data_IF_182069467769
#
_entry.id   IF_182069467769
#
_cell.length_a   1.000
_cell.length_b   1.000
_cell.length_c   1.000
_cell.angle_alpha   90.00
_cell.angle_beta   90.00
_cell.angle_gamma   90.00
#
_symmetry.space_group_name_H-M   'P 1'
#
loop_
_entity.id
_entity.type
_entity.pdbx_description
1 polymer ?
#
# COMPACT_ATOMS: atom_id res chain seq x y z
N UNK A 1 5.43 8.00 -2.24
CA UNK A 1 6.32 7.60 -0.86
C UNK A 1 5.46 8.57 0.65
N UNK A 2 5.22 7.61 1.78
CA UNK A 2 4.66 8.02 2.59
C UNK A 2 5.39 7.85 3.73
N UNK A 3 5.30 8.11 5.01
CA UNK A 3 6.03 7.82 6.13
C UNK A 3 4.76 8.18 7.25
N UNK A 4 4.71 6.63 8.42
CA UNK A 4 4.70 6.96 9.32
C UNK A 4 4.90 6.95 10.59
N UNK A 5 4.52 8.22 11.75
CA UNK A 5 5.59 8.10 12.96
C UNK A 5 4.96 7.18 13.71
N UNK A 6 5.97 6.57 14.73
CA UNK A 6 5.86 5.48 15.67
C UNK A 6 6.63 6.27 16.75
N UNK A 7 6.30 5.63 17.60
CA UNK A 7 6.82 6.38 19.09
C UNK A 7 8.28 6.72 19.17
N UNK A 8 9.21 6.17 18.27
CA UNK A 8 10.80 6.46 18.17
C UNK A 8 11.18 6.59 16.95
N UNK A 9 10.46 6.47 16.24
CA UNK A 9 11.30 6.02 14.55
C UNK A 9 10.09 6.88 13.66
N UNK A 10 10.77 6.60 12.44
CA UNK A 10 9.36 7.20 11.15
C UNK A 10 9.36 5.57 10.36
N UNK A 11 8.42 4.68 9.88
CA UNK A 11 8.59 4.23 8.99
C UNK A 11 8.17 4.34 7.53
N UNK A 12 8.62 4.05 6.84
CA UNK A 12 8.42 4.51 5.64
C UNK A 12 8.46 3.89 4.68
N UNK A 13 7.50 4.07 3.81
CA UNK A 13 6.94 3.02 2.50
C UNK A 13 7.22 4.22 0.52
N UNK A 14 8.19 3.00 0.16
CA UNK A 14 8.05 3.67 -1.28
C UNK A 14 6.55 2.62 -1.79
N UNK A 15 5.94 3.58 -2.42
CA UNK A 15 4.56 2.87 -3.15
C UNK A 15 4.69 3.60 -4.87
N UNK A 16 4.46 2.67 -5.76
CA UNK A 16 4.25 3.02 -6.99
C UNK A 16 3.31 2.05 -7.55
N UNK A 17 2.44 2.96 -8.28
CA UNK A 17 1.66 2.39 -9.27
C UNK A 17 0.27 1.39 -8.61
N UNK A 18 0.41 1.67 -7.04
CA UNK A 18 -0.53 0.92 -6.36
C UNK A 18 0.04 -0.30 -5.68
N UNK A 19 1.70 -0.31 -6.27
CA UNK A 19 2.49 -1.49 -5.11
C UNK A 19 3.65 -0.90 -4.29
N UNK A 20 3.99 -1.60 -3.31
CA UNK A 20 4.88 -1.63 -2.61
C UNK A 20 5.99 -1.94 -3.36
N UNK A 21 6.80 -1.11 -3.32
CA UNK A 21 8.55 -0.92 -4.02
C UNK A 21 9.26 -0.99 -2.77
N UNK A 22 9.41 -0.78 -1.88
CA UNK A 22 10.42 -0.32 -0.60
C UNK A 22 9.47 0.04 0.66
N UNK A 23 10.58 -0.44 1.52
CA UNK A 23 9.92 -0.05 2.88
C UNK A 23 11.36 0.21 3.76
N UNK A 24 11.75 0.76 5.15
CA UNK A 24 12.14 1.49 6.16
C UNK A 24 11.60 2.11 6.97
N UNK A 25 12.88 2.20 8.05
CA UNK A 25 12.49 2.84 9.29
C UNK A 25 13.77 3.52 9.51
N UNK A 26 13.42 5.31 9.67
CA UNK A 26 14.04 6.14 9.66
C UNK A 26 14.91 5.92 11.19
N UNK A 27 16.16 5.80 11.67
CA UNK A 27 16.51 5.49 12.80
C UNK A 27 16.45 6.91 13.40
N UNK A 28 16.76 6.45 14.85
CA UNK A 28 16.68 8.05 15.45
C UNK A 28 17.67 8.73 14.95
N UNK A 29 17.81 10.30 15.12
CA UNK A 29 19.02 11.00 14.66
C UNK A 29 19.48 11.18 12.83
N UNK A 30 18.85 9.67 12.09
CA UNK A 30 19.19 10.17 11.13
C UNK A 30 18.93 11.09 10.07
N UNK A 31 19.64 11.52 9.01
CA UNK A 31 19.20 12.83 8.30
C UNK A 31 17.89 12.56 7.39
N UNK A 32 17.15 12.58 7.73
CA UNK A 32 15.28 12.07 7.38
C UNK A 32 15.58 12.20 5.57
N UNK A 33 15.77 13.35 5.12
CA UNK A 33 16.26 13.47 3.63
C UNK A 33 17.06 12.52 3.26
N UNK A 34 18.30 12.54 3.22
CA UNK A 34 19.58 11.59 2.48
C UNK A 34 19.02 10.51 2.86
N UNK A 35 18.28 9.52 4.05
CA UNK A 35 17.62 8.09 3.85
C UNK A 35 16.59 8.20 2.77
N UNK A 36 15.57 9.11 2.72
CA UNK A 36 14.55 8.76 2.24
C UNK A 36 14.45 8.63 0.76
N UNK A 37 15.63 9.63 0.30
CA UNK A 37 16.24 9.69 -0.89
C UNK A 37 17.05 8.53 -1.30
N UNK A 38 17.81 7.74 -0.17
CA UNK A 38 18.22 6.39 -0.57
C UNK A 38 17.35 5.18 -0.68
N UNK A 39 15.99 5.38 -0.01
CA UNK A 39 15.58 4.25 -0.15
C UNK A 39 14.65 4.45 -1.19
N UNK A 40 14.46 6.13 -1.62
CA UNK A 40 13.67 5.68 -3.38
C UNK A 40 14.36 5.60 -4.23
N UNK A 41 15.62 5.40 -4.23
CA UNK A 41 16.45 4.93 -5.38
C UNK A 41 17.11 3.69 -5.27
N UNK A 42 17.35 3.02 -4.06
CA UNK A 42 17.14 1.54 -4.16
C UNK A 42 15.95 0.96 -4.01
N UNK A 43 14.48 1.01 -4.09
CA UNK A 43 13.46 0.62 -4.33
C UNK A 43 13.10 0.17 -5.71
N UNK A 44 12.34 -1.15 -6.13
CA UNK A 44 11.80 -1.86 -7.35
C UNK A 44 11.54 -0.57 -8.36
N UNK A 45 11.88 -0.66 -9.48
CA UNK A 45 11.49 0.15 -10.23
C UNK A 45 10.32 -0.71 -11.27
N UNK A 46 9.12 -0.28 -11.62
CA UNK A 46 8.16 -0.76 -12.01
C UNK A 46 7.37 0.37 -13.02
N UNK A 47 7.34 -0.22 -14.17
CA UNK A 47 6.77 0.03 -15.29
C UNK A 47 5.42 0.14 -15.46
N UNK A 48 4.52 0.92 -15.26
CA UNK A 48 2.87 0.72 -15.24
C UNK A 48 2.52 0.20 -16.95
N UNK A 49 1.80 -0.93 -16.53
CA UNK A 49 0.86 -1.65 -17.66
C UNK A 49 -0.47 -0.94 -18.02
N UNK A 50 -1.22 -1.91 -19.34
CA UNK A 50 -2.46 -1.30 -19.45
C UNK A 50 -3.28 -2.07 -18.87
N UNK A 51 -4.62 -2.06 -17.68
CA UNK A 51 -5.11 -2.42 -17.05
C UNK A 51 -5.84 -1.63 -16.03
N UNK A 52 -7.13 -2.26 -15.19
CA UNK A 52 -7.57 -1.71 -13.78
C UNK A 52 -6.34 -1.43 -12.87
N UNK A 53 -5.94 -2.93 -12.70
CA UNK A 53 -4.50 -3.08 -11.87
C UNK A 53 -3.13 -3.41 -12.15
N UNK A 54 -2.44 -2.23 -13.27
CA UNK A 54 -1.67 -3.08 -14.11
C UNK A 54 -0.21 -3.11 -13.25
N UNK A 55 -0.15 -2.82 -12.21
CA UNK A 55 1.46 -3.23 -11.33
C UNK A 55 1.37 -3.64 -9.92
N UNK A 56 -0.41 -4.32 -9.46
CA UNK A 56 -0.27 -4.64 -8.43
C UNK A 56 -1.49 -5.25 -7.98
N UNK A 57 -1.62 -6.19 -7.08
CA UNK A 57 -2.68 -6.84 -7.22
C UNK A 57 -3.81 -5.84 -6.46
N UNK A 58 -5.72 -5.85 -6.53
CA UNK A 58 -6.42 -5.32 -6.21
C UNK A 58 -6.27 -5.46 -4.46
N UNK A 59 -5.65 -6.47 -4.09
CA UNK A 59 -5.54 -6.28 -2.30
C UNK A 59 -4.57 -5.91 -1.99
N UNK A 60 -3.26 -5.49 -2.65
CA UNK A 60 -1.94 -5.48 -2.52
C UNK A 60 -2.85 -3.67 -2.41
N UNK A 61 -3.35 -2.91 -3.46
CA UNK A 61 -3.71 -1.59 -3.47
C UNK A 61 -4.60 -1.38 -2.44
N UNK A 62 -6.03 -2.28 -1.73
CA UNK A 62 -6.20 -1.90 -0.67
C UNK A 62 -5.39 -1.72 0.64
N UNK A 63 -4.26 -3.04 0.44
CA UNK A 63 -3.88 -2.67 2.17
C UNK A 63 -2.79 -1.17 2.05
N UNK A 64 -2.48 -0.97 0.89
CA UNK A 64 -1.79 -0.23 0.66
C UNK A 64 -2.47 1.36 1.20
N UNK A 65 -3.92 1.57 0.20
CA UNK A 65 -5.00 3.08 1.22
C UNK A 65 -4.99 2.47 2.54
N UNK A 66 -5.43 1.42 2.84
CA UNK A 66 -5.74 1.53 4.34
C UNK A 66 -4.47 1.98 5.51
N UNK A 67 -3.12 1.26 4.58
CA UNK A 67 -2.14 2.11 5.74
C UNK A 67 -1.96 3.64 5.37
N UNK A 68 -2.03 3.97 4.45
CA UNK A 68 -2.05 5.84 3.68
C UNK A 68 -2.75 6.30 4.61
N UNK A 69 -4.51 5.73 5.24
CA UNK A 69 -5.33 6.77 5.55
C UNK A 69 -5.23 6.50 7.30
N UNK A 70 -4.56 5.55 7.45
CA UNK A 70 -4.06 5.36 9.16
C UNK A 70 -3.44 6.91 10.11
N UNK A 71 -4.21 7.38 10.80
CA UNK A 71 -3.79 8.81 11.30
C UNK A 71 -2.67 8.68 11.77
N UNK A 72 -2.02 9.89 11.51
CA UNK A 72 -0.23 10.40 11.53
C UNK A 72 0.62 9.23 10.32
N UNK A 73 0.20 9.50 9.27
CA UNK A 73 0.86 9.05 7.90
C UNK A 73 0.65 9.92 7.25
N UNK A 74 1.79 10.61 6.59
CA UNK A 74 2.61 11.74 5.88
C UNK A 74 3.13 11.54 5.03
N UNK A 75 2.39 12.25 3.95
CA UNK A 75 2.83 12.66 2.54
C UNK A 75 4.58 12.36 2.42
N UNK A 76 5.38 12.24 1.61
CA UNK A 76 7.16 12.69 2.11
C UNK A 76 7.25 13.15 0.05
N UNK A 77 6.60 12.72 -0.98
CA UNK A 77 7.08 12.86 -1.73
C UNK A 77 6.24 12.04 -2.83
N UNK A 78 5.78 12.67 -3.76
CA UNK A 78 4.81 12.50 -4.73
C UNK A 78 5.01 12.79 -5.75
N UNK A 79 5.30 11.79 -7.12
CA UNK A 79 5.82 11.89 -8.17
C UNK A 79 4.41 11.90 -8.88
N UNK A 80 3.86 13.23 -10.16
CA UNK A 80 2.66 13.14 -10.61
C UNK A 80 1.16 13.51 -9.15
N UNK A 81 0.04 12.89 -9.64
CA UNK A 81 -1.05 13.55 -8.34
C UNK A 81 -1.57 12.47 -8.09
N UNK A 82 -1.78 12.43 -6.98
CA UNK A 82 -3.21 11.70 -5.99
C UNK A 82 -4.12 11.47 -6.40
N UNK A 83 -4.78 10.71 -6.80
CA UNK A 83 -6.00 11.14 -7.37
C UNK A 83 -6.53 9.45 -7.29
N UNK A 84 -7.61 9.17 -6.89
CA UNK A 84 -9.11 8.35 -7.03
C UNK A 84 -9.54 8.38 -8.23
N UNK A 85 -9.50 7.51 -8.97
CA UNK A 85 -10.62 7.46 -10.10
C UNK A 85 -12.18 7.34 -9.69
N UNK A 86 -13.20 8.33 -10.52
CA UNK A 86 -14.36 8.17 -10.11
C UNK A 86 -15.28 6.91 -10.16
N UNK A 87 -14.41 5.95 -11.04
CA UNK A 87 -15.07 4.82 -11.43
C UNK A 87 -14.13 3.30 -11.05
N UNK A 88 -13.00 4.21 -9.81
CA UNK A 88 -12.74 2.97 -9.11
C UNK A 88 -13.79 2.19 -7.93
N UNK A 89 -12.50 1.77 -7.73
CA UNK A 89 -13.49 -0.03 -6.68
C UNK A 89 -13.33 0.59 -5.05
N UNK A 90 -12.93 1.79 -5.09
CA UNK A 90 -13.10 2.98 -3.76
C UNK A 90 -14.36 3.22 -3.39
N UNK A 91 -15.35 3.38 -4.55
CA UNK A 91 -16.66 3.90 -4.19
C UNK A 91 -17.23 2.65 -3.51
N UNK A 92 -16.94 1.06 -3.51
CA UNK A 92 -17.48 -0.08 -3.10
C UNK A 92 -16.85 -0.27 -2.09
N UNK A 93 -16.09 0.50 -1.65
CA UNK A 93 -15.43 -0.17 -0.32
C UNK A 93 -16.10 -0.27 1.30
N UNK A 94 -16.75 0.54 1.45
CA UNK A 94 -17.92 0.45 2.62
C UNK A 94 -18.62 -0.67 2.23
N UNK A 95 -19.05 -1.23 1.64
CA UNK A 95 -19.79 -2.84 1.46
C UNK A 95 -18.75 -3.68 1.58
N UNK A 96 -17.73 -3.83 0.95
CA UNK A 96 -16.76 -4.61 0.80
C UNK A 96 -16.55 -4.77 2.39
N UNK A 97 -15.73 -3.22 2.90
CA UNK A 97 -15.86 -3.87 4.90
C UNK A 97 -16.47 -4.14 5.69
N UNK A 98 -18.01 -4.11 5.03
CA UNK A 98 -19.47 -4.56 5.79
C UNK A 98 -18.82 -5.75 5.93
N UNK A 99 -18.92 -6.23 4.28
CA UNK A 99 -19.03 -7.74 4.17
C UNK A 99 -17.44 -8.36 4.97
N UNK A 100 -16.43 -8.14 4.79
CA UNK A 100 -15.91 -8.77 5.56
C UNK A 100 -15.50 -9.02 6.65
N UNK A 101 -16.13 -7.69 7.39
CA UNK A 101 -16.41 -7.93 9.32
C UNK A 101 -17.19 -8.70 9.27
N UNK A 102 -18.71 -9.03 8.73
CA UNK A 102 -19.39 -9.85 9.10
C UNK A 102 -19.46 -10.93 8.71
N UNK A 103 -17.93 -11.35 7.67
CA UNK A 103 -17.75 -13.13 7.59
C UNK A 103 -16.40 -13.22 9.01
N UNK A 104 -15.78 -12.27 9.37
CA UNK A 104 -15.02 -12.63 10.87
C UNK A 104 -16.04 -12.95 11.64
N UNK A 105 -17.61 -12.30 11.78
CA UNK A 105 -18.35 -12.68 12.58
C UNK A 105 -18.94 -13.76 12.47
N UNK A 106 -19.50 -14.38 11.63
CA UNK A 106 -20.38 -15.29 11.52
C UNK A 106 -19.81 -16.78 11.35
N UNK A 107 -18.32 -16.53 10.99
CA UNK A 107 -17.60 -17.86 10.82
C UNK A 107 -16.53 -18.09 11.99
N UNK A 108 -16.91 -18.77 13.16
CA UNK A 108 -15.95 -19.19 14.30
C UNK A 108 -14.64 -20.19 13.47
N UNK A 109 -15.20 -20.74 12.04
CA UNK A 109 -14.25 -21.42 11.65
C UNK A 109 -13.75 -21.48 10.53
N UNK A 110 -13.97 -20.44 9.66
CA UNK A 110 -13.23 -19.65 8.70
C UNK A 110 -12.13 -18.91 8.59
N UNK A 111 -10.85 -20.45 8.97
CA UNK A 111 -9.85 -19.62 9.26
C UNK A 111 -9.21 -18.76 7.41
N UNK A 112 -9.16 -17.40 7.40
CA UNK A 112 -8.92 -16.69 6.55
C UNK A 112 -8.41 -17.41 5.44
N UNK A 113 -9.19 -17.92 4.38
CA UNK A 113 -8.19 -18.23 3.41
C UNK A 113 -7.28 -17.10 2.51
N UNK A 114 -6.26 -17.32 2.82
CA UNK A 114 -4.85 -16.65 1.66
C UNK A 114 -5.89 -16.69 0.33
N UNK A 115 -5.56 -15.65 0.06
CA UNK A 115 -6.12 -14.78 -1.63
C UNK A 115 -4.70 -15.77 -2.14
N UNK A 116 -6.21 -16.76 -3.37
CA UNK A 116 -5.04 -17.90 -3.99
C UNK A 116 -4.33 -17.06 -5.10
N UNK A 117 -2.83 -17.05 -4.40
CA UNK A 117 -2.10 -16.19 -5.49
C UNK A 117 -2.42 -16.75 -7.14
N UNK A 118 -3.18 -16.24 -7.74
CA UNK A 118 -3.47 -15.68 -9.09
C UNK A 118 -2.25 -15.09 -9.70
N UNK A 119 -0.69 -15.28 -9.87
CA UNK A 119 0.10 -14.87 -10.45
C UNK A 119 1.32 -16.23 -10.94
N UNK A 120 0.96 -16.38 -12.38
CA UNK A 120 1.79 -17.58 -12.66
C UNK A 120 2.61 -16.63 -13.34
N UNK A 121 4.09 -16.05 -13.31
CA UNK A 121 4.99 -15.28 -14.08
C UNK A 121 5.00 -16.21 -15.55
N UNK A 122 4.84 -16.03 -16.67
CA UNK A 122 5.49 -16.07 -17.72
C UNK A 122 6.34 -16.57 -17.93
N UNK A 123 7.14 -17.47 -18.38
CA UNK A 123 8.67 -17.84 -18.73
C UNK A 123 9.18 -17.52 -19.68
#
# INVERSE_FOLDING_TARGET
MAALRSSSAWEVHVIRFGRLVGAGVIPPAANAREWTQALRQSSETVVPGPGPAPAATPEESDKIVRWLEQPGVRLVHLDGVWACPVAGAESQRELLESITASRTTLSPFDTPRQSRTYARPVR
#
